data_IF_928556327108
#
_entry.id   IF_928556327108
#
_cell.length_a   1.000
_cell.length_b   1.000
_cell.length_c   1.000
_cell.angle_alpha   90.00
_cell.angle_beta   90.00
_cell.angle_gamma   90.00
#
_symmetry.space_group_name_H-M   'P 1'
#
loop_
_entity.id
_entity.type
_entity.pdbx_description
1 polymer ?
#
# COMPACT_ATOMS: atom_id res chain seq x y z
N UNK A 1 -27.41 -14.04 -19.69
CA UNK A 1 -26.64 -14.65 -18.66
C UNK A 1 -25.93 -12.82 -18.60
N UNK A 2 -26.20 -12.12 -17.91
CA UNK A 2 -25.03 -10.88 -18.11
C UNK A 2 -23.75 -11.40 -17.90
N UNK A 3 -22.57 -11.34 -18.87
CA UNK A 3 -21.44 -10.98 -18.99
C UNK A 3 -20.91 -9.51 -17.88
N UNK A 4 -20.89 -9.90 -16.45
CA UNK A 4 -20.44 -8.82 -15.66
C UNK A 4 -19.03 -8.88 -16.02
N UNK A 5 -18.33 -7.66 -16.56
CA UNK A 5 -16.91 -7.48 -16.36
C UNK A 5 -16.51 -7.67 -15.40
N UNK A 6 -15.17 -8.77 -15.59
CA UNK A 6 -14.46 -8.77 -14.56
C UNK A 6 -14.20 -7.25 -13.81
N UNK A 7 -14.79 -7.44 -12.22
CA UNK A 7 -14.81 -6.41 -11.47
C UNK A 7 -13.05 -5.88 -11.18
N UNK A 8 -12.13 -4.84 -12.29
CA UNK A 8 -10.53 -4.63 -12.16
C UNK A 8 -10.37 -3.98 -10.55
N UNK A 9 -10.89 -4.89 -9.68
CA UNK A 9 -10.61 -4.14 -8.48
C UNK A 9 -10.61 -4.86 -7.44
N UNK A 10 -10.97 -6.67 -7.82
CA UNK A 10 -10.95 -7.55 -6.46
C UNK A 10 -9.72 -8.44 -6.15
N UNK A 11 -8.17 -7.49 -6.95
CA UNK A 11 -7.54 -7.88 -6.23
C UNK A 11 -6.66 -7.83 -5.17
N UNK A 12 -5.66 -8.70 -4.42
CA UNK A 12 -4.81 -8.26 -3.37
C UNK A 12 -3.91 -6.56 -3.92
N UNK A 13 -3.19 -5.94 -2.81
CA UNK A 13 -2.78 -4.52 -3.17
C UNK A 13 -1.86 -5.39 -3.61
N UNK A 14 -1.54 -4.65 -5.01
CA UNK A 14 -0.19 -4.82 -5.90
C UNK A 14 1.08 -3.68 -6.06
N UNK A 15 2.50 -4.17 -6.14
CA UNK A 15 3.33 -3.22 -5.59
C UNK A 15 4.41 -3.65 -6.72
N UNK A 16 5.06 -3.34 -7.98
CA UNK A 16 5.67 -3.68 -8.90
C UNK A 16 6.64 -2.69 -9.52
N UNK A 17 8.06 -3.37 -9.69
CA UNK A 17 9.10 -1.92 -10.33
C UNK A 17 8.63 -1.71 -12.13
N UNK A 18 8.29 -0.98 -12.25
CA UNK A 18 8.33 -0.53 -13.84
C UNK A 18 9.29 0.49 -14.23
N UNK A 19 9.91 0.34 -14.97
CA UNK A 19 11.54 1.02 -15.52
C UNK A 19 12.20 1.33 -14.59
N UNK A 20 11.82 2.68 -14.12
CA UNK A 20 12.86 3.11 -13.23
C UNK A 20 12.06 3.77 -11.91
N UNK A 21 11.20 3.30 -12.10
CA UNK A 21 9.52 3.81 -10.89
C UNK A 21 9.56 2.64 -10.29
N UNK A 22 8.36 2.54 -8.86
CA UNK A 22 7.24 1.66 -8.71
C UNK A 22 6.29 2.19 -8.46
N UNK A 23 5.22 1.23 -9.35
CA UNK A 23 3.73 1.75 -9.70
C UNK A 23 2.99 0.64 -8.29
N UNK A 24 2.20 1.01 -7.52
CA UNK A 24 1.10 1.13 -6.67
C UNK A 24 -0.17 0.33 -6.85
N UNK A 25 -0.83 -0.33 -6.80
CA UNK A 25 -2.28 -0.49 -7.37
C UNK A 25 -2.63 -1.00 -6.12
N UNK A 26 -3.50 -0.10 -5.36
CA UNK A 26 -4.57 -0.22 -4.89
C UNK A 26 -5.97 -0.66 -5.01
N UNK A 27 -6.44 -1.82 -4.55
CA UNK A 27 -8.04 -2.21 -4.91
C UNK A 27 -8.71 -1.05 -3.87
N UNK A 28 -10.27 -0.48 -4.61
CA UNK A 28 -11.30 0.24 -4.29
C UNK A 28 -12.47 -0.24 -3.89
N UNK A 29 -13.06 0.02 -2.04
CA UNK A 29 -14.03 -0.36 -2.20
C UNK A 29 -15.27 0.30 -3.29
N UNK A 30 -15.76 -0.32 -3.74
CA UNK A 30 -16.48 0.51 -4.81
C UNK A 30 -16.01 -0.18 -6.24
N UNK A 31 -15.09 -0.52 -6.49
CA UNK A 31 -14.78 -1.24 -7.89
C UNK A 31 -13.38 -0.12 -8.47
N UNK A 32 -12.67 -0.89 -9.16
CA UNK A 32 -11.19 -0.44 -10.13
C UNK A 32 -10.39 -0.20 -9.09
N UNK A 33 -8.99 0.09 -9.47
CA UNK A 33 -7.73 0.09 -8.70
C UNK A 33 -7.29 2.15 -8.51
N UNK A 34 -6.68 2.28 -7.76
CA UNK A 34 -5.77 3.52 -7.43
C UNK A 34 -4.68 3.11 -8.07
N UNK A 35 -3.59 3.45 -9.01
CA UNK A 35 -2.74 3.26 -9.28
C UNK A 35 -1.52 4.45 -8.61
N UNK A 36 -0.87 4.21 -8.05
CA UNK A 36 0.32 5.31 -7.64
C UNK A 36 1.46 5.10 -8.10
N UNK A 37 2.34 5.65 -9.04
CA UNK A 37 3.68 5.47 -9.66
C UNK A 37 4.59 6.37 -8.73
N UNK A 38 5.66 6.34 -7.81
CA UNK A 38 6.50 6.92 -7.12
C UNK A 38 7.54 6.27 -7.33
N UNK A 39 9.19 7.41 -7.02
CA UNK A 39 10.73 7.06 -7.27
C UNK A 39 10.88 6.07 -5.84
N UNK A 40 11.96 5.68 -6.03
CA UNK A 40 12.89 4.10 -5.00
C UNK A 40 12.22 4.93 -3.60
N UNK A 41 12.89 6.36 -3.57
CA UNK A 41 12.86 6.69 -2.27
C UNK A 41 11.51 7.11 -1.75
N UNK A 42 10.91 7.72 -2.40
CA UNK A 42 9.31 7.99 -2.31
C UNK A 42 8.84 6.47 -1.18
N UNK A 43 8.71 5.05 -2.18
CA UNK A 43 8.44 4.35 -1.92
C UNK A 43 9.21 3.72 -0.69
N UNK A 44 10.15 3.95 -0.22
CA UNK A 44 10.49 3.39 1.08
C UNK A 44 10.84 4.67 1.93
N UNK A 45 10.56 5.93 1.87
CA UNK A 45 9.86 6.80 2.78
C UNK A 45 8.18 6.37 3.12
N UNK A 46 7.47 5.88 2.33
CA UNK A 46 6.19 5.26 2.57
C UNK A 46 6.26 4.41 3.27
N UNK A 47 7.30 3.08 3.01
CA UNK A 47 7.36 1.94 3.90
C UNK A 47 7.87 2.19 5.32
N UNK A 48 8.51 3.05 5.84
CA UNK A 48 8.69 3.80 7.45
C UNK A 48 8.18 4.28 8.04
N UNK A 49 6.95 4.74 7.18
CA UNK A 49 5.72 5.71 7.78
C UNK A 49 4.63 4.33 8.21
N UNK A 50 4.82 3.50 7.02
CA UNK A 50 3.49 2.58 7.47
C UNK A 50 4.16 1.60 8.20
N UNK A 51 4.96 1.07 8.63
CA UNK A 51 6.11 0.22 9.75
C UNK A 51 5.57 1.03 10.73
N UNK A 52 5.64 2.37 11.23
CA UNK A 52 5.75 3.57 12.65
C UNK A 52 3.95 2.85 12.88
N UNK A 53 3.26 2.61 11.95
CA UNK A 53 1.65 2.51 12.23
C UNK A 53 1.63 1.00 12.44
N UNK A 54 2.25 -0.04 12.08
CA UNK A 54 2.09 -1.59 11.78
C UNK A 54 2.46 -2.00 12.63
N UNK A 55 3.77 -1.65 13.00
CA UNK A 55 4.82 -2.22 14.41
C UNK A 55 3.69 -1.84 15.69
N UNK A 56 3.42 -3.33 16.42
CA UNK A 56 2.94 -3.00 17.89
C UNK A 56 3.56 -1.91 18.40
N UNK A 57 3.41 -0.75 19.17
CA UNK A 57 4.04 0.24 19.43
C UNK A 57 4.95 -0.37 21.10
N UNK A 58 6.10 -0.37 20.68
CA UNK A 58 6.90 -0.39 22.31
C UNK A 58 6.32 -0.04 23.16
N UNK A 59 5.77 -0.68 24.59
CA UNK A 59 5.43 -0.27 25.66
C UNK A 59 6.51 0.80 26.13
N UNK A 60 5.50 1.68 26.03
CA UNK A 60 6.41 3.31 26.47
C UNK A 60 7.25 2.98 27.91
N UNK A 61 8.67 2.99 27.77
CA UNK A 61 9.85 2.40 28.60
C UNK A 61 8.78 3.45 29.82
N UNK A 62 8.37 3.18 30.70
CA UNK A 62 8.17 3.68 31.92
C UNK A 62 8.99 4.40 33.00
N UNK A 63 9.01 5.90 32.80
CA UNK A 63 10.41 6.36 33.09
C UNK A 63 9.69 6.91 34.36
N UNK A 64 9.93 5.58 35.55
CA UNK A 64 9.82 5.70 36.34
C UNK A 64 11.30 5.59 37.67
N UNK A 65 11.74 6.17 38.35
CA UNK A 65 12.60 6.06 39.13
C UNK A 65 14.03 6.44 38.82
#
# INVERSE_FOLDING_TARGET
>A
MAAMKPRTGDGPLEVTKEGRGIVMRVPLEGGGRLVVEMSPDEAKALGDELASVTVARPPKADSTG
#
